data_IF_868570677325
#
_entry.id   IF_868570677325
#
_cell.length_a   1.000
_cell.length_b   1.000
_cell.length_c   1.000
_cell.angle_alpha   90.00
_cell.angle_beta   90.00
_cell.angle_gamma   90.00
#
_symmetry.space_group_name_H-M   'P 1'
#
loop_
_entity.id
_entity.type
_entity.pdbx_description
1 polymer ?
#
# COMPACT_ATOMS: atom_id res chain seq x y z
N UNK A 1 54.86 -0.14 3.20
CA UNK A 1 53.46 0.36 3.55
C UNK A 1 52.69 -0.91 3.02
N UNK A 2 52.72 -1.91 3.90
CA UNK A 2 52.94 -3.27 3.52
C UNK A 2 51.63 -4.13 4.14
N UNK A 3 52.14 -5.05 4.64
CA UNK A 3 51.30 -6.21 4.82
C UNK A 3 50.63 -6.14 6.26
N UNK A 4 51.21 -5.52 6.86
CA UNK A 4 50.04 -5.34 8.07
C UNK A 4 49.07 -4.47 8.40
N UNK A 5 48.48 -4.01 6.99
CA UNK A 5 47.75 -3.74 7.21
C UNK A 5 46.13 -4.07 6.60
N UNK A 6 46.75 -5.22 5.74
CA UNK A 6 45.95 -6.45 5.11
C UNK A 6 45.34 -7.23 6.42
N UNK A 7 46.34 -7.40 7.09
CA UNK A 7 46.31 -9.08 8.36
C UNK A 7 45.19 -8.51 9.61
N UNK A 8 45.20 -6.70 9.69
CA UNK A 8 44.14 -6.16 10.76
C UNK A 8 42.61 -6.08 10.08
N UNK A 9 42.54 -6.21 8.52
CA UNK A 9 41.09 -6.05 7.97
C UNK A 9 40.61 -7.92 8.51
N UNK A 10 41.72 -8.41 7.78
CA UNK A 10 41.13 -9.70 8.10
C UNK A 10 41.04 -10.61 9.38
N UNK A 11 41.44 -10.09 9.94
CA UNK A 11 40.72 -10.49 11.42
C UNK A 11 39.51 -9.64 11.84
N UNK A 12 39.25 -9.12 11.66
CA UNK A 12 38.28 -7.75 11.90
C UNK A 12 36.94 -8.72 10.80
N UNK A 13 36.64 -9.14 10.26
CA UNK A 13 36.19 -9.66 9.67
C UNK A 13 35.20 -11.24 9.88
N UNK A 14 36.67 -11.96 10.56
CA UNK A 14 36.48 -13.40 11.03
C UNK A 14 36.19 -13.60 12.71
N UNK A 15 35.10 -12.53 13.05
CA UNK A 15 34.47 -12.70 13.84
C UNK A 15 32.73 -11.94 14.20
N UNK A 16 32.37 -11.62 13.09
CA UNK A 16 31.17 -11.68 12.85
C UNK A 16 30.80 -12.69 12.39
N UNK A 17 30.17 -13.64 13.59
CA UNK A 17 29.33 -14.64 13.57
C UNK A 17 28.11 -14.53 13.40
N UNK A 18 27.49 -14.38 12.26
CA UNK A 18 26.25 -14.03 11.60
C UNK A 18 25.01 -15.26 12.42
N UNK A 19 25.00 -14.74 13.84
CA UNK A 19 23.64 -15.80 14.34
C UNK A 19 22.35 -16.06 13.35
N UNK A 20 22.27 -17.45 13.44
CA UNK A 20 21.17 -17.51 12.89
C UNK A 20 19.98 -17.34 13.36
N UNK A 21 19.14 -16.51 13.14
CA UNK A 21 17.68 -16.13 13.72
C UNK A 21 16.41 -17.31 13.12
N UNK A 22 16.33 -18.09 13.84
CA UNK A 22 15.73 -19.33 13.64
C UNK A 22 14.27 -18.72 14.08
N UNK A 23 13.02 -18.41 13.43
CA UNK A 23 11.91 -18.50 13.86
C UNK A 23 10.72 -19.76 13.81
N UNK A 24 11.66 -20.63 13.18
CA UNK A 24 10.82 -21.85 13.06
C UNK A 24 9.85 -22.43 13.92
N UNK A 25 10.00 -22.12 15.24
CA UNK A 25 8.92 -22.59 16.37
C UNK A 25 7.95 -20.91 16.43
N UNK A 26 7.77 -20.09 15.66
CA UNK A 26 6.96 -18.91 16.14
C UNK A 26 6.00 -19.20 15.09
N UNK A 27 4.84 -19.86 16.05
CA UNK A 27 3.49 -20.15 15.32
C UNK A 27 2.74 -19.59 15.83
N UNK A 28 1.24 -18.31 15.02
CA UNK A 28 0.43 -18.24 15.39
C UNK A 28 -0.92 -18.98 15.15
N UNK A 29 -1.63 -19.58 16.09
CA UNK A 29 -3.04 -19.48 15.69
C UNK A 29 -4.15 -18.83 15.62
N UNK A 30 -4.91 -18.81 14.44
CA UNK A 30 -5.86 -18.28 14.02
C UNK A 30 -7.18 -18.26 15.09
N UNK A 31 -7.75 -18.11 15.81
CA UNK A 31 -9.25 -18.13 16.60
C UNK A 31 -10.11 -17.37 16.53
N UNK A 32 -9.92 -16.15 15.52
CA UNK A 32 -10.96 -14.68 15.74
C UNK A 32 -12.35 -15.36 14.81
N UNK A 33 -12.59 -15.79 13.86
CA UNK A 33 -13.57 -16.44 13.39
C UNK A 33 -14.06 -17.44 11.90
N UNK A 34 -14.74 -17.55 11.04
CA UNK A 34 -14.89 -18.14 9.78
C UNK A 34 -15.33 -17.23 9.03
N UNK A 35 -15.27 -17.91 7.56
CA UNK A 35 -15.89 -17.60 6.53
C UNK A 35 -16.52 -17.97 6.09
N UNK A 36 -18.12 -18.33 5.68
CA UNK A 36 -18.46 -19.31 5.11
C UNK A 36 -18.89 -19.23 3.41
N UNK A 37 -19.72 -19.74 2.61
CA UNK A 37 -19.99 -18.83 1.41
C UNK A 37 -21.08 -18.61 1.69
N UNK A 38 -22.24 -19.47 2.90
CA UNK A 38 -23.44 -18.68 3.10
C UNK A 38 -23.41 -17.36 3.51
N UNK A 39 -22.41 -16.75 4.15
CA UNK A 39 -22.25 -15.55 4.60
C UNK A 39 -21.39 -14.36 4.30
N UNK A 40 -21.34 -15.26 2.59
CA UNK A 40 -20.84 -13.70 1.43
C UNK A 40 -21.71 -13.08 1.01
N UNK A 41 -21.23 -11.63 1.12
CA UNK A 41 -22.20 -10.65 0.43
C UNK A 41 -22.46 -11.20 -1.26
N UNK A 42 -23.34 -10.49 -1.59
CA UNK A 42 -23.86 -10.37 -3.06
C UNK A 42 -22.46 -10.57 -3.78
N UNK A 43 -21.93 -9.14 -3.76
CA UNK A 43 -20.81 -8.51 -3.80
C UNK A 43 -19.81 -8.39 -3.64
N UNK A 44 -18.25 -8.75 -4.06
CA UNK A 44 -17.14 -8.31 -3.22
C UNK A 44 -16.99 -6.92 -3.06
N UNK A 45 -17.13 -5.81 -3.25
CA UNK A 45 -17.83 -4.40 -2.91
C UNK A 45 -18.32 -4.58 -1.80
N UNK A 46 -19.55 -5.07 -1.54
CA UNK A 46 -20.13 -4.82 -0.16
C UNK A 46 -19.72 -6.15 0.86
N UNK A 47 -18.84 -6.83 0.51
CA UNK A 47 -17.83 -8.03 1.67
C UNK A 47 -16.92 -6.69 1.79
N UNK A 48 -16.24 -6.46 1.25
CA UNK A 48 -15.18 -4.82 1.39
C UNK A 48 -15.88 -4.06 2.25
N UNK A 49 -16.89 -3.43 2.21
CA UNK A 49 -17.53 -2.95 2.97
C UNK A 49 -18.08 -3.07 4.38
N UNK A 50 -18.53 -4.50 4.33
CA UNK A 50 -18.77 -5.18 5.91
C UNK A 50 -17.94 -4.91 6.43
N UNK A 51 -16.39 -5.61 6.05
CA UNK A 51 -15.38 -5.69 7.02
C UNK A 51 -14.38 -4.68 7.04
N UNK A 52 -14.64 -3.80 6.36
CA UNK A 52 -14.07 -1.91 6.41
C UNK A 52 -14.55 -1.74 7.68
N UNK A 53 -16.29 -1.90 7.66
CA UNK A 53 -16.72 -0.86 8.65
C UNK A 53 -16.47 -1.87 10.15
N UNK A 54 -16.30 -3.36 10.13
CA UNK A 54 -15.79 -4.11 11.04
C UNK A 54 -14.66 -3.79 12.12
N UNK A 55 -13.76 -3.40 10.74
CA UNK A 55 -12.27 -2.79 11.18
C UNK A 55 -12.31 -1.39 11.86
N UNK A 56 -13.42 -0.69 11.31
CA UNK A 56 -13.08 0.92 11.56
C UNK A 56 -13.93 0.95 13.18
N UNK A 57 -14.85 0.27 13.38
CA UNK A 57 -15.89 -0.23 14.30
C UNK A 57 -15.10 -0.24 15.67
N UNK A 58 -13.93 -1.17 15.70
CA UNK A 58 -13.29 -1.82 16.84
C UNK A 58 -11.54 -1.16 16.76
N UNK A 59 -12.09 0.29 16.02
CA UNK A 59 -10.72 1.55 16.21
C UNK A 59 -9.84 1.08 15.94
N UNK A 60 -9.41 -0.13 14.91
CA UNK A 60 -7.93 -0.47 14.52
C UNK A 60 -6.97 0.06 13.83
N UNK A 61 -5.83 0.34 14.22
CA UNK A 61 -5.28 1.30 13.95
C UNK A 61 -4.49 1.39 12.61
N UNK A 62 -4.59 2.59 11.99
CA UNK A 62 -4.17 2.37 10.48
C UNK A 62 -5.50 1.76 9.36
N UNK A 63 -6.45 1.33 9.82
CA UNK A 63 -7.28 0.70 8.75
C UNK A 63 -7.49 0.69 7.61
N UNK A 64 -7.69 2.01 7.06
CA UNK A 64 -6.83 2.50 5.54
C UNK A 64 -5.18 2.05 5.19
N UNK A 65 -4.52 1.73 6.11
CA UNK A 65 -3.46 1.26 5.05
C UNK A 65 -3.42 0.01 4.64
N UNK A 66 -3.10 0.27 3.30
CA UNK A 66 -2.65 -0.90 2.23
C UNK A 66 -1.40 -1.18 1.73
N UNK A 67 -1.13 -2.88 1.11
CA UNK A 67 0.19 -2.79 0.87
C UNK A 67 0.19 -2.33 -0.56
N UNK A 68 0.52 -1.75 -1.52
CA UNK A 68 0.45 -1.55 -3.13
C UNK A 68 1.35 -2.40 -3.70
N UNK A 69 1.25 -3.43 -4.31
CA UNK A 69 2.23 -3.93 -5.46
C UNK A 69 2.01 -3.71 -6.54
N UNK A 70 3.28 -2.80 -7.33
CA UNK A 70 3.58 -2.64 -8.49
C UNK A 70 5.00 -3.31 -9.31
N UNK A 71 4.29 -3.42 -10.69
CA UNK A 71 5.53 -3.62 -11.74
C UNK A 71 5.50 -3.40 -13.11
N UNK A 72 6.80 -2.66 -13.06
CA UNK A 72 6.95 -2.17 -14.55
C UNK A 72 7.24 -2.93 -15.67
N UNK A 73 7.55 -2.38 -16.78
CA UNK A 73 7.82 -2.84 -17.97
C UNK A 73 9.33 -4.38 -17.52
N UNK A 74 9.86 -4.21 -17.00
CA UNK A 74 10.85 -5.31 -16.59
C UNK A 74 10.53 -6.12 -15.39
N UNK A 75 9.11 -6.29 -15.28
CA UNK A 75 8.67 -7.70 -14.66
C UNK A 75 9.33 -7.76 -12.91
N UNK A 76 9.68 -6.40 -12.85
CA UNK A 76 10.10 -6.40 -11.24
C UNK A 76 9.36 -6.26 -10.17
N UNK A 77 8.66 -6.83 -9.20
CA UNK A 77 7.89 -6.20 -8.27
C UNK A 77 7.94 -5.40 -6.92
N UNK A 78 7.56 -4.33 -7.10
CA UNK A 78 7.81 -4.06 -6.25
C UNK A 78 6.95 -3.39 -4.93
N UNK A 79 6.85 -2.92 -3.57
CA UNK A 79 5.31 -2.93 -3.18
C UNK A 79 6.10 -1.82 -2.12
N UNK A 80 4.91 -1.15 -1.15
CA UNK A 80 5.15 -0.65 -0.47
C UNK A 80 3.72 -0.04 0.22
N UNK A 81 4.03 0.64 1.40
CA UNK A 81 2.26 1.11 2.34
C UNK A 81 1.85 2.20 1.48
N UNK A 82 0.73 2.69 1.30
CA UNK A 82 -0.18 3.48 1.13
C UNK A 82 -1.10 3.59 1.76
N UNK A 83 -2.15 4.90 1.79
CA UNK A 83 -3.63 4.84 2.82
C UNK A 83 -4.61 4.79 1.36
N UNK A 84 -5.42 4.20 1.54
CA UNK A 84 -7.00 4.05 0.72
C UNK A 84 -7.28 5.63 1.56
N UNK A 85 -8.24 6.00 0.54
CA UNK A 85 -8.47 7.82 0.53
C UNK A 85 -10.10 7.73 0.76
N UNK A 86 -10.54 7.16 -0.80
CA UNK A 86 -11.80 6.82 -0.36
C UNK A 86 -12.17 5.57 -1.38
N UNK A 87 -12.96 5.13 -1.63
CA UNK A 87 -13.27 3.75 -2.34
C UNK A 87 -15.29 3.81 -2.38
N UNK A 88 -15.78 3.54 -3.55
CA UNK A 88 -16.83 3.49 -3.76
C UNK A 88 -17.19 1.79 -5.08
N UNK A 89 -18.05 1.42 -5.42
CA UNK A 89 -18.51 0.53 -6.30
C UNK A 89 -17.42 0.41 -7.85
N UNK A 90 -17.11 1.81 -8.15
CA UNK A 90 -16.25 1.77 -9.17
C UNK A 90 -14.33 1.76 -8.80
N UNK A 91 -13.92 1.65 -7.22
CA UNK A 91 -13.04 1.15 -7.30
C UNK A 91 -12.28 2.14 -5.75
N UNK A 92 -10.60 1.83 -6.08
CA UNK A 92 -9.87 1.90 -4.29
C UNK A 92 -9.05 3.50 -4.83
N UNK A 93 -9.34 4.72 -4.23
CA UNK A 93 -8.51 5.80 -4.63
C UNK A 93 -7.38 5.97 -3.51
N UNK A 94 -6.03 5.92 -3.79
CA UNK A 94 -5.25 6.94 -2.94
C UNK A 94 -4.64 7.85 -3.67
N UNK A 95 -3.80 8.69 -3.14
CA UNK A 95 -2.85 9.92 -4.48
C UNK A 95 -1.39 9.96 -3.62
N UNK A 96 -0.92 10.26 -4.75
CA UNK A 96 0.74 9.72 -5.10
C UNK A 96 1.54 10.78 -5.52
N UNK A 97 2.88 11.24 -5.97
CA UNK A 97 3.75 11.61 -7.00
C UNK A 97 3.40 10.67 -8.10
N UNK A 98 3.42 11.07 -9.09
CA UNK A 98 3.14 10.53 -10.41
C UNK A 98 4.42 10.24 -11.11
N UNK A 99 5.63 10.89 -10.88
CA UNK A 99 7.01 10.69 -11.45
C UNK A 99 7.82 9.71 -9.89
N UNK A 100 6.91 9.40 -8.97
CA UNK A 100 7.69 8.44 -7.55
C UNK A 100 7.60 6.84 -8.41
N UNK A 101 8.57 6.51 -7.64
CA UNK A 101 9.06 5.03 -8.17
C UNK A 101 8.01 4.20 -8.78
N UNK A 102 6.65 4.13 -8.08
CA UNK A 102 5.39 3.21 -8.29
C UNK A 102 4.90 4.23 -8.91
N UNK A 103 4.74 5.45 -9.64
CA UNK A 103 3.99 5.95 -10.69
C UNK A 103 4.31 5.90 -12.03
N UNK A 104 5.62 5.94 -11.58
CA UNK A 104 6.43 5.26 -13.44
C UNK A 104 6.02 3.62 -13.73
N UNK A 105 6.23 3.03 -12.39
CA UNK A 105 5.90 1.59 -12.41
C UNK A 105 4.58 1.64 -13.05
N UNK A 106 3.43 1.96 -12.55
CA UNK A 106 2.26 2.29 -12.84
C UNK A 106 1.72 2.89 -14.77
N UNK A 107 2.70 3.73 -14.92
CA UNK A 107 3.01 4.56 -16.28
C UNK A 107 3.22 3.63 -17.41
N UNK A 108 4.11 2.36 -17.11
CA UNK A 108 4.54 1.43 -18.10
C UNK A 108 3.49 -0.06 -17.64
N UNK A 109 2.82 -0.31 -16.85
CA UNK A 109 1.72 -1.12 -16.25
C UNK A 109 1.11 -0.63 -15.99
N UNK A 110 -0.48 -1.02 -16.17
CA UNK A 110 -1.52 -0.22 -15.54
C UNK A 110 -1.97 -1.25 -14.46
N UNK A 111 -1.35 -2.66 -14.42
CA UNK A 111 -1.88 -3.36 -13.15
C UNK A 111 -1.36 -3.76 -12.01
N UNK A 112 -1.74 -3.37 -10.68
CA UNK A 112 -1.59 -3.36 -9.66
C UNK A 112 -2.62 -4.63 -8.60
N UNK A 113 -2.48 -4.67 -7.46
CA UNK A 113 -2.28 -5.13 -6.53
C UNK A 113 -2.44 -4.78 -5.16
N UNK A 114 -3.87 -4.54 -4.09
CA UNK A 114 -3.49 -3.91 -3.36
C UNK A 114 -4.24 -4.86 -1.81
N UNK A 115 -3.42 -5.09 -0.86
CA UNK A 115 -3.73 -6.00 -0.23
C UNK A 115 -3.99 -5.04 1.25
N UNK A 116 -4.63 -5.27 1.72
CA UNK A 116 -4.97 -4.83 3.79
C UNK A 116 -4.92 -6.67 4.25
N UNK A 117 -4.51 -6.45 5.83
CA UNK A 117 -3.86 -7.43 6.40
C UNK A 117 -4.33 -6.41 7.66
N UNK A 118 -5.49 -7.17 8.30
CA UNK A 118 -6.21 -6.47 9.81
C UNK A 118 -5.98 -7.73 10.76
N UNK A 119 -4.80 -7.72 11.09
CA UNK A 119 -4.00 -8.27 12.32
C UNK A 119 -5.11 -9.38 13.26
N UNK A 120 -5.66 -8.29 14.25
CA UNK A 120 -7.13 -8.31 15.17
C UNK A 120 -7.91 -9.55 14.95
N UNK A 121 -8.25 -9.44 13.25
CA UNK A 121 -9.48 -9.74 13.06
C UNK A 121 -8.69 -10.99 12.43
N UNK A 122 -7.86 -11.55 12.28
CA UNK A 122 -6.84 -12.50 11.44
C UNK A 122 -7.56 -12.46 9.86
N UNK A 123 -7.55 -11.56 9.21
CA UNK A 123 -8.19 -11.49 8.12
C UNK A 123 -7.41 -10.75 7.15
N UNK A 124 -7.27 -10.67 5.74
CA UNK A 124 -6.39 -10.43 4.64
C UNK A 124 -7.66 -9.98 3.41
N UNK A 125 -7.38 -9.25 2.88
CA UNK A 125 -8.28 -8.53 1.27
C UNK A 125 -7.46 -8.41 0.52
N UNK A 126 -7.15 -9.00 -0.57
CA UNK A 126 -6.60 -8.67 -1.81
C UNK A 126 -7.10 -8.20 -2.88
N UNK A 127 -6.89 -7.20 -3.51
CA UNK A 127 -7.84 -6.70 -4.56
C UNK A 127 -7.05 -6.25 -5.93
N UNK A 128 -7.28 -6.85 -7.31
CA UNK A 128 -6.50 -6.66 -8.28
C UNK A 128 -6.86 -6.20 -9.40
N UNK A 129 -6.07 -5.50 -9.81
CA UNK A 129 -7.08 -4.72 -11.33
C UNK A 129 -6.19 -3.91 -12.15
N UNK A 130 -7.37 -3.20 -12.50
CA UNK A 130 -6.72 -1.99 -13.28
C UNK A 130 -6.65 -0.66 -12.93
N UNK A 131 -5.30 -0.08 -12.90
CA UNK A 131 -5.12 1.65 -12.57
C UNK A 131 -5.39 2.89 -13.55
N UNK A 132 -6.21 3.68 -13.24
CA UNK A 132 -6.86 4.95 -13.78
C UNK A 132 -5.75 6.15 -12.72
N UNK A 133 -5.32 7.36 -13.40
CA UNK A 133 -5.51 8.60 -13.04
C UNK A 133 -6.58 9.33 -12.62
N UNK A 134 -7.00 9.95 -11.46
CA UNK A 134 -7.90 10.68 -11.14
C UNK A 134 -8.02 12.00 -12.22
N UNK A 135 -8.87 12.54 -12.35
CA UNK A 135 -9.19 13.86 -13.37
C UNK A 135 -8.54 14.84 -12.65
N UNK A 136 -8.08 15.95 -13.01
CA UNK A 136 -7.88 16.88 -11.89
C UNK A 136 -7.96 17.91 -11.22
N UNK A 137 -9.05 17.99 -11.05
CA UNK A 137 -10.50 18.90 -10.21
C UNK A 137 -10.54 17.81 -9.20
N UNK A 138 -10.76 16.31 -9.22
CA UNK A 138 -10.85 15.69 -8.04
C UNK A 138 -9.65 15.78 -7.17
N UNK A 139 -8.23 15.55 -8.53
CA UNK A 139 -6.74 15.70 -6.85
C UNK A 139 -6.90 16.75 -6.86
N UNK A 140 -7.16 17.85 -7.30
CA UNK A 140 -6.92 19.33 -6.55
C UNK A 140 -8.13 19.76 -5.60
N UNK A 141 -9.67 18.94 -5.63
CA UNK A 141 -10.00 19.33 -4.70
C UNK A 141 -9.47 18.58 -3.30
N UNK A 142 -9.19 17.26 -3.48
CA UNK A 142 -8.31 16.05 -2.27
C UNK A 142 -7.41 16.98 -1.69
N UNK A 143 -6.23 17.76 -2.90
CA UNK A 143 -5.18 18.19 -2.13
C UNK A 143 -5.47 19.41 -1.56
N UNK A 144 -5.74 20.05 -1.62
CA UNK A 144 -6.78 21.25 -0.85
C UNK A 144 -7.46 20.66 0.23
N UNK A 145 -7.95 19.86 0.28
CA UNK A 145 -8.77 19.53 1.69
C UNK A 145 -7.64 18.90 2.85
N UNK A 146 -6.30 18.35 2.17
CA UNK A 146 -4.85 18.15 3.13
C UNK A 146 -4.41 19.09 3.97
N UNK A 147 -4.04 18.99 5.23
CA UNK A 147 -3.57 19.30 6.35
C UNK A 147 -2.28 20.49 5.25
N UNK A 148 -1.83 21.51 5.72
CA UNK A 148 -1.08 22.59 5.04
C UNK A 148 0.31 22.11 5.29
N UNK A 149 1.05 21.42 6.41
CA UNK A 149 2.15 20.60 6.09
C UNK A 149 2.55 19.45 4.83
N UNK A 150 0.82 19.02 4.87
CA UNK A 150 0.94 17.54 3.82
C UNK A 150 1.09 18.16 2.75
N UNK A 151 0.43 19.54 2.19
CA UNK A 151 0.70 20.38 0.86
C UNK A 151 1.85 20.76 0.58
N UNK A 152 2.09 21.70 2.02
CA UNK A 152 3.98 21.78 1.74
C UNK A 152 4.58 20.53 1.69
N UNK A 153 4.40 19.60 2.18
CA UNK A 153 5.42 18.12 1.68
C UNK A 153 5.75 17.94 0.48
N UNK A 154 4.34 18.16 0.17
CA UNK A 154 4.15 17.36 -1.21
C UNK A 154 4.48 18.22 -2.83
N UNK A 155 4.62 19.00 -2.59
CA UNK A 155 5.35 20.33 -3.37
C UNK A 155 6.86 20.32 -2.94
N UNK A 156 7.18 20.38 -1.82
CA UNK A 156 8.65 20.52 -1.68
C UNK A 156 9.37 19.00 -2.00
N UNK A 157 9.22 17.86 -1.97
CA UNK A 157 9.40 16.91 -2.08
C UNK A 157 9.19 16.28 -3.48
N UNK A 158 10.71 15.39 -4.26
CA UNK A 158 10.14 15.01 -5.36
C UNK A 158 10.33 13.21 -4.93
N UNK A 159 9.39 12.69 -5.16
CA UNK A 159 9.21 11.55 -4.05
C UNK A 159 9.52 10.11 -5.47
N UNK A 160 10.65 9.57 -4.33
CA UNK A 160 11.65 8.62 -4.70
C UNK A 160 12.68 9.34 -5.52
N UNK A 161 13.12 10.60 -5.85
CA UNK A 161 14.42 10.67 -5.91
C UNK A 161 15.33 10.90 -4.73
N UNK A 162 16.69 10.81 -5.48
CA UNK A 162 17.99 11.29 -4.56
C UNK A 162 17.72 12.63 -3.61
N UNK A 163 18.25 12.90 -2.75
CA UNK A 163 18.57 13.93 -1.82
C UNK A 163 19.76 13.72 -1.00
N UNK A 164 20.54 15.22 -0.98
CA UNK A 164 21.95 14.65 -0.45
C UNK A 164 21.76 14.47 1.27
N UNK A 165 21.12 15.59 1.33
CA UNK A 165 20.60 14.92 2.88
C UNK A 165 19.22 15.75 3.40
N UNK A 166 19.13 15.23 4.67
CA UNK A 166 17.93 15.51 4.74
C UNK A 166 17.36 17.18 5.27
N UNK A 167 18.37 18.00 5.36
CA UNK A 167 18.35 19.57 5.73
C UNK A 167 17.95 19.81 4.25
N UNK A 168 18.67 19.71 2.95
CA UNK A 168 17.98 20.06 1.78
C UNK A 168 16.28 20.18 1.93
N UNK A 169 15.91 18.98 1.93
CA UNK A 169 14.66 18.42 1.77
C UNK A 169 13.67 19.40 3.27
N UNK A 170 14.16 19.88 4.18
CA UNK A 170 13.36 20.64 5.22
C UNK A 170 13.20 22.05 4.98
N UNK A 171 14.71 22.43 4.06
CA UNK A 171 14.40 23.69 4.29
C UNK A 171 13.46 23.83 2.78
N UNK A 172 13.79 23.25 1.71
CA UNK A 172 12.59 23.25 1.19
C UNK A 172 11.46 23.73 1.45
N UNK A 173 11.10 22.39 2.44
CA UNK A 173 9.63 21.91 3.37
C UNK A 173 9.32 23.63 3.71
N UNK A 174 10.54 23.97 4.44
CA UNK A 174 9.77 25.44 5.37
C UNK A 174 10.08 26.46 4.41
N UNK A 175 10.32 26.68 3.05
CA UNK A 175 10.13 27.78 2.10
C UNK A 175 8.78 27.65 1.64
N UNK A 176 8.08 26.59 1.20
CA UNK A 176 7.11 26.22 0.73
C UNK A 176 5.60 26.76 1.86
N UNK A 177 5.96 26.29 3.46
CA UNK A 177 5.01 26.98 4.35
C UNK A 177 5.63 28.41 4.54
N UNK A 178 6.47 29.24 4.18
CA UNK A 178 6.20 30.19 4.16
C UNK A 178 5.88 30.80 2.38
N UNK A 179 6.46 30.53 2.01
CA UNK A 179 5.06 30.52 0.82
C UNK A 179 3.38 30.85 0.56
N UNK A 180 3.30 29.77 1.83
CA UNK A 180 1.53 29.61 1.72
C UNK A 180 1.22 30.60 2.89
N UNK A 181 2.08 31.36 3.55
CA UNK A 181 1.46 32.78 4.26
C UNK A 181 1.11 33.93 3.41
N UNK A 182 1.73 33.81 1.86
CA UNK A 182 1.29 34.98 1.40
C UNK A 182 0.38 34.50 0.08
N UNK A 183 0.50 33.12 -0.39
CA UNK A 183 -0.50 32.64 -1.37
C UNK A 183 -0.76 30.82 -1.04
N UNK A 184 -1.97 30.71 -1.32
CA UNK A 184 -2.19 29.24 -1.66
C UNK A 184 -1.32 28.68 -2.35
N UNK A 185 -1.32 27.56 -1.70
CA UNK A 185 -0.15 25.96 -2.86
C UNK A 185 -0.99 25.78 -3.82
N UNK A 186 -0.43 25.48 -5.08
CA UNK A 186 -0.92 24.81 -5.54
C UNK A 186 -0.75 23.06 -6.02
N UNK A 187 -1.76 22.58 -6.23
CA UNK A 187 -0.81 21.04 -6.43
C UNK A 187 -0.05 20.70 -7.68
N UNK A 188 1.63 20.06 -7.18
CA UNK A 188 2.31 19.99 -8.72
C UNK A 188 1.50 19.13 -9.52
N UNK A 189 1.61 18.95 -11.07
CA UNK A 189 0.93 18.42 -11.86
C UNK A 189 1.26 17.26 -12.06
N UNK A 190 2.45 16.69 -11.17
CA UNK A 190 3.41 15.34 -10.93
C UNK A 190 2.15 14.67 -9.67
N UNK A 191 1.52 15.70 -9.14
CA UNK A 191 1.19 15.18 -7.96
C UNK A 191 -0.61 14.82 -8.45
N UNK A 192 -1.29 13.53 -7.63
CA UNK A 192 -2.85 13.52 -7.90
C UNK A 192 -3.18 11.79 -7.54
N UNK A 193 -4.33 11.94 -7.47
CA UNK A 193 -5.15 10.08 -7.32
C UNK A 193 -4.98 9.23 -8.47
N UNK A 194 -4.72 8.35 -7.81
CA UNK A 194 -5.06 7.10 -8.57
C UNK A 194 -6.38 6.13 -8.30
N UNK A 195 -7.16 5.51 -9.29
CA UNK A 195 -8.34 4.58 -8.81
C UNK A 195 -7.59 2.94 -9.35
N UNK A 196 -8.07 2.07 -8.60
CA UNK A 196 -7.87 0.47 -9.11
C UNK A 196 -9.07 0.75 -9.28
N UNK A 197 -9.62 -0.04 -10.54
CA UNK A 197 -10.52 -0.49 -11.24
C UNK A 197 -10.41 -2.25 -10.68
N UNK A 198 -11.23 -3.15 -10.10
CA UNK A 198 -10.90 -4.29 -9.42
C UNK A 198 -11.56 -4.96 -10.56
N UNK A 199 -10.16 -5.91 -11.05
CA UNK A 199 -11.29 -7.43 -11.57
C UNK A 199 -11.19 -8.53 -10.53
N UNK A 200 -10.83 -8.54 -9.91
CA UNK A 200 -10.95 -10.02 -8.86
C UNK A 200 -10.62 -8.99 -7.15
N UNK A 201 -11.37 -9.46 -6.27
CA UNK A 201 -10.88 -10.15 -4.85
C UNK A 201 -10.78 -11.17 -4.78
N UNK A 202 -9.99 -11.16 -3.01
CA UNK A 202 -10.06 -12.32 -2.32
C UNK A 202 -9.85 -11.98 -1.28
N UNK A 203 -10.75 -12.79 -0.42
CA UNK A 203 -11.16 -12.53 0.94
C UNK A 203 -10.57 -13.86 1.94
N UNK A 204 -9.82 -13.62 2.08
CA UNK A 204 -8.60 -14.76 3.57
C UNK A 204 -9.18 -14.30 4.90
N UNK A 205 -9.76 -15.48 5.78
CA UNK A 205 -9.64 -15.46 7.16
C UNK A 205 -9.20 -16.63 7.70
N UNK A 206 -8.40 -16.47 8.53
CA UNK A 206 -7.39 -17.35 9.53
C UNK A 206 -8.07 -18.07 10.08
N UNK A 207 -7.36 -19.56 10.54
CA UNK A 207 -8.63 -20.56 10.47
C UNK A 207 -7.39 -21.76 11.77
N UNK A 208 -7.81 -21.88 12.67
CA UNK A 208 -7.08 -22.96 13.17
C UNK A 208 -6.97 -24.27 12.22
N UNK A 209 -5.53 -25.26 12.78
CA UNK A 209 -4.98 -25.85 12.02
C UNK A 209 -4.32 -25.41 10.54
N UNK A 210 -4.32 -24.47 9.92
CA UNK A 210 -4.01 -23.60 8.74
C UNK A 210 -4.89 -23.61 7.72
N UNK A 211 -6.07 -24.45 7.97
CA UNK A 211 -6.86 -24.58 7.25
C UNK A 211 -8.11 -23.43 6.98
N UNK A 212 -7.51 -22.51 6.31
CA UNK A 212 -8.01 -20.93 6.08
C UNK A 212 -8.87 -21.11 5.25
N UNK A 213 -10.23 -20.66 5.13
CA UNK A 213 -11.19 -19.86 4.90
C UNK A 213 -10.83 -18.80 3.28
N UNK A 214 -10.95 -19.64 2.24
CA UNK A 214 -10.34 -18.44 1.50
C UNK A 214 -11.71 -18.32 -0.12
N UNK A 215 -12.32 -16.93 -0.23
CA UNK A 215 -12.75 -16.92 -1.55
C UNK A 215 -12.13 -15.98 -2.16
N UNK A 216 -12.21 -16.23 -3.32
CA UNK A 216 -12.08 -15.29 -4.66
C UNK A 216 -13.34 -14.83 -5.42
N UNK A 217 -13.56 -13.79 -5.52
CA UNK A 217 -14.30 -12.88 -6.70
C UNK A 217 -13.68 -13.13 -7.72
N UNK A 218 -14.09 -13.18 -9.06
CA UNK A 218 -13.87 -12.93 -10.44
C UNK A 218 -14.53 -12.08 -10.78
N UNK A 219 -14.76 -11.22 -11.77
CA UNK A 219 -15.16 -10.98 -12.68
C UNK A 219 -15.41 -11.79 -13.90
N UNK A 220 -16.85 -12.22 -13.98
CA UNK A 220 -17.11 -12.96 -15.48
C UNK A 220 -18.42 -11.78 -16.40
N UNK A 221 -17.96 -11.20 -17.30
CA UNK A 221 -18.81 -10.48 -17.82
C UNK A 221 -19.63 -9.91 -17.19
N UNK A 222 -18.75 -9.13 -16.50
CA UNK A 222 -19.67 -8.37 -15.35
C UNK A 222 -20.16 -8.67 -14.55
N UNK A 223 -20.13 -10.08 -14.29
CA UNK A 223 -20.84 -10.81 -13.38
C UNK A 223 -19.54 -10.97 -11.81
N UNK A 224 -20.11 -10.88 -11.18
CA UNK A 224 -18.85 -11.28 -9.81
C UNK A 224 -19.37 -13.10 -9.85
N UNK A 225 -18.42 -14.00 -9.70
CA UNK A 225 -18.34 -14.95 -9.21
C UNK A 225 -17.51 -15.38 -8.01
N UNK A 226 -17.97 -16.18 -7.13
CA UNK A 226 -17.73 -16.25 -5.95
C UNK A 226 -16.76 -18.02 -6.05
N UNK A 227 -15.37 -18.40 -5.80
CA UNK A 227 -15.10 -19.60 -5.61
C UNK A 227 -13.89 -19.82 -4.16
N UNK A 228 -14.40 -20.81 -3.75
CA UNK A 228 -13.82 -21.19 -2.38
C UNK A 228 -12.08 -21.68 -3.20
N UNK A 229 -11.33 -21.37 -2.45
CA UNK A 229 -9.94 -21.40 -3.05
C UNK A 229 -9.48 -22.52 -1.40
N UNK A 230 -8.74 -23.16 -1.75
CA UNK A 230 -7.35 -24.54 -0.66
C UNK A 230 -6.58 -23.12 0.15
N UNK A 231 -6.61 -23.30 1.06
CA UNK A 231 -5.33 -22.29 1.92
C UNK A 231 -3.89 -22.69 1.81
#
# INVERSE_FOLDING_TARGET
>A
LSELSLARFNTFIGLMRFELIDKKKLRREYSFGSLDQSELEVTPYLQFVKWFKEAEAEELVDVSAMSLATCGAQGKPSVRIVLLKHFDESGFCWYSDYESSKGKQLSENDYCEILFYWREFDRQIRISGKVTRLGSDESDLYFNQRPLESQAAAVASRQSQPVETRAILEERFQAEIARSEKARLERPERWGGYRLIPEQYEFWQGREGRLHDRFRFASDNGQWKAERLQP
#
